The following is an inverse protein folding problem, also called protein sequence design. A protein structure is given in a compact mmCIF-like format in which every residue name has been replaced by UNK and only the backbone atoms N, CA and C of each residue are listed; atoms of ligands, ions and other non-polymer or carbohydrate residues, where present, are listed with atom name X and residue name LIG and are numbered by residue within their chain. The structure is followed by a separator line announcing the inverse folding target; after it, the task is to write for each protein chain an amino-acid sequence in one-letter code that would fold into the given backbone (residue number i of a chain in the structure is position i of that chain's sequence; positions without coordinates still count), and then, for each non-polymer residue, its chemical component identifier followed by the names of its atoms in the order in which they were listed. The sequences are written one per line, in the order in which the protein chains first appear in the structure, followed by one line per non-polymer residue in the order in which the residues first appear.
data_IF_885427954160
#
_entry.id   IF_885427954160
#
_cell.length_a   1.000
_cell.length_b   1.000
_cell.length_c   1.000
_cell.angle_alpha   90.00
_cell.angle_beta   90.00
_cell.angle_gamma   90.00
#
_symmetry.space_group_name_H-M   'P 1'
#
loop_
_entity.id
_entity.type
_entity.pdbx_description
1 polymer ?
#
# COMPACT_ATOMS: atom_id res chain seq x y z
N UNK A 1 -14.07 -9.87 -9.76
CA UNK A 1 -13.19 -8.72 -9.84
C UNK A 1 -12.32 -8.73 -10.89
N UNK A 2 -11.93 -7.05 -11.43
CA UNK A 2 -11.22 -6.73 -12.57
C UNK A 2 -9.77 -6.01 -11.89
N UNK A 3 -8.80 -6.35 -12.15
CA UNK A 3 -7.51 -5.36 -11.79
C UNK A 3 -6.78 -5.06 -12.91
N UNK A 4 -5.60 -4.12 -12.75
CA UNK A 4 -4.71 -3.74 -13.56
C UNK A 4 -3.66 -4.04 -13.12
N UNK A 5 -2.79 -4.91 -14.05
CA UNK A 5 -1.50 -5.95 -13.47
C UNK A 5 -0.14 -5.72 -14.02
N UNK A 6 0.78 -5.36 -14.05
CA UNK A 6 1.81 -4.93 -14.41
C UNK A 6 2.56 -6.75 -14.63
N UNK A 7 2.75 -6.87 -15.73
CA UNK A 7 3.31 -8.29 -15.81
C UNK A 7 4.38 -8.83 -16.01
N UNK A 8 5.44 -7.55 -16.32
CA UNK A 8 7.07 -7.02 -16.77
C UNK A 8 6.70 -5.89 -17.38
N UNK A 9 8.60 -5.42 -16.45
CA UNK A 9 8.99 -4.53 -16.82
C UNK A 9 8.59 -3.91 -18.36
N UNK A 10 8.48 -2.15 -18.30
CA UNK A 10 7.89 -1.88 -19.63
C UNK A 10 6.50 -2.27 -20.25
N UNK A 11 5.88 -3.33 -19.88
CA UNK A 11 4.83 -3.77 -20.95
C UNK A 11 3.56 -2.92 -20.52
N UNK A 12 2.84 -3.21 -21.35
CA UNK A 12 1.20 -2.30 -21.48
C UNK A 12 0.50 -2.71 -19.70
N UNK A 13 0.03 -2.07 -19.14
CA UNK A 13 -0.87 -3.11 -18.21
C UNK A 13 -1.71 -4.00 -18.84
N UNK A 14 -2.02 -5.04 -17.91
CA UNK A 14 -2.68 -6.34 -18.31
C UNK A 14 -4.01 -5.90 -17.88
N UNK A 15 -5.57 -5.99 -18.17
CA UNK A 15 -6.76 -6.22 -17.69
C UNK A 15 -6.67 -7.90 -17.13
N UNK A 16 -6.89 -8.19 -16.03
CA UNK A 16 -7.28 -9.57 -15.51
C UNK A 16 -9.00 -9.57 -14.53
N UNK A 17 -9.25 -10.88 -14.72
CA UNK A 17 -9.95 -11.34 -14.20
C UNK A 17 -9.86 -12.38 -13.15
N UNK A 18 -10.71 -12.31 -11.97
CA UNK A 18 -10.15 -12.98 -11.22
C UNK A 18 -11.62 -13.58 -10.14
N UNK A 19 -11.67 -14.39 -9.47
CA UNK A 19 -12.90 -14.11 -8.07
C UNK A 19 -12.18 -13.55 -7.21
N UNK A 20 -13.79 -12.79 -6.83
CA UNK A 20 -13.44 -11.92 -5.43
C UNK A 20 -13.31 -12.51 -4.12
N UNK A 21 -12.04 -12.16 -3.54
CA UNK A 21 -11.55 -12.98 -2.13
C UNK A 21 -12.70 -12.83 -1.70
N UNK A 22 -12.41 -13.66 -0.10
CA UNK A 22 -13.53 -14.05 0.89
C UNK A 22 -12.10 -13.59 2.38
N UNK A 23 -12.50 -12.24 2.85
CA UNK A 23 -11.92 -12.30 3.99
C UNK A 23 -12.01 -13.31 5.01
N UNK A 24 -10.81 -13.39 6.04
CA UNK A 24 -10.67 -14.84 7.01
C UNK A 24 -10.18 -14.00 8.44
N UNK A 25 -9.97 -14.36 9.45
CA UNK A 25 -9.38 -13.93 10.50
C UNK A 25 -9.42 -12.27 10.45
N UNK A 26 -8.69 -11.88 10.67
CA UNK A 26 -8.46 -10.28 10.78
C UNK A 26 -8.41 -10.03 9.32
N UNK A 27 -8.58 -10.10 8.37
CA UNK A 27 -8.58 -9.40 6.83
C UNK A 27 -9.62 -8.81 6.76
N UNK A 28 -9.50 -7.79 6.14
CA UNK A 28 -10.79 -6.99 5.54
C UNK A 28 -10.51 -7.01 4.06
N UNK A 29 -12.21 -7.15 3.60
CA UNK A 29 -12.15 -6.73 1.73
C UNK A 29 -12.84 -5.15 1.79
N UNK A 30 -11.73 -4.73 0.89
CA UNK A 30 -12.40 -3.55 0.31
C UNK A 30 -12.61 -3.77 -0.69
N UNK A 31 -13.76 -2.73 -0.57
CA UNK A 31 -14.12 -2.11 -2.17
C UNK A 31 -13.35 -0.59 -2.87
N UNK A 32 -12.59 -0.89 -3.81
CA UNK A 32 -11.80 0.42 -3.99
C UNK A 32 -12.51 1.18 -4.47
N UNK A 33 -12.31 2.52 -3.66
CA UNK A 33 -13.24 3.72 -4.49
C UNK A 33 -12.19 4.62 -5.33
N UNK A 34 -10.96 4.48 -4.76
CA UNK A 34 -9.86 5.46 -5.20
C UNK A 34 -8.67 5.14 -5.06
N UNK A 35 -7.67 5.51 -5.81
CA UNK A 35 -6.36 4.90 -5.61
C UNK A 35 -5.14 6.05 -6.18
N UNK A 36 -4.40 6.78 -5.43
CA UNK A 36 -3.47 7.51 -5.67
C UNK A 36 -2.26 6.85 -6.63
N UNK A 37 -1.85 7.60 -7.55
CA UNK A 37 -0.76 7.17 -8.56
C UNK A 37 0.59 7.87 -8.08
N UNK A 38 1.64 6.76 -7.36
CA UNK A 38 2.64 7.32 -6.77
C UNK A 38 4.08 7.08 -8.00
N UNK A 39 5.44 7.97 -7.61
CA UNK A 39 6.19 7.47 -8.11
C UNK A 39 6.83 6.14 -8.18
N UNK A 40 6.35 5.45 -6.95
CA UNK A 40 6.86 4.15 -6.72
C UNK A 40 6.25 3.18 -7.70
N UNK A 41 4.95 3.28 -8.37
CA UNK A 41 4.12 2.33 -9.33
C UNK A 41 5.04 2.75 -10.50
N UNK A 42 5.70 3.98 -10.80
CA UNK A 42 6.49 3.93 -12.21
C UNK A 42 7.63 3.08 -12.13
N UNK A 43 8.44 3.14 -10.90
CA UNK A 43 9.55 2.12 -10.79
C UNK A 43 9.54 0.80 -10.49
N UNK A 44 8.10 0.61 -9.98
CA UNK A 44 7.93 -0.60 -10.11
C UNK A 44 7.38 -1.23 -11.43
N UNK A 45 6.74 -0.31 -12.57
CA UNK A 45 6.17 -0.56 -13.89
C UNK A 45 7.92 -0.50 -14.80
N UNK A 46 8.88 0.22 -14.42
CA UNK A 46 10.05 0.28 -14.95
C UNK A 46 10.59 -0.46 -15.08
N UNK A 47 10.42 -1.19 -13.56
CA UNK A 47 11.47 -2.76 -13.08
C UNK A 47 12.41 -2.10 -12.27
N UNK A 48 12.48 -0.60 -11.82
CA UNK A 48 13.89 -0.64 -11.14
C UNK A 48 13.80 0.49 -10.71
N UNK A 49 14.86 1.39 -9.94
CA UNK A 49 15.05 2.18 -9.42
C UNK A 49 16.48 2.48 -10.65
N UNK A 50 16.95 4.24 -11.29
CA UNK A 50 18.10 4.01 -11.77
C UNK A 50 18.81 5.06 -10.43
N UNK A 51 20.04 4.46 -10.07
CA UNK A 51 20.63 4.87 -9.15
C UNK A 51 22.10 6.23 -9.86
N UNK A 52 21.75 6.07 -11.11
CA UNK A 52 22.71 7.53 -11.68
C UNK A 52 24.03 6.67 -12.15
N UNK A 53 25.23 7.19 -12.29
CA UNK A 53 26.31 6.26 -12.90
C UNK A 53 26.17 5.24 -13.98
N UNK A 54 25.01 4.58 -14.30
CA UNK A 54 25.34 3.74 -15.09
C UNK A 54 24.82 2.42 -14.18
N UNK A 55 24.05 2.99 -12.98
CA UNK A 55 23.62 2.08 -11.70
C UNK A 55 22.29 1.71 -12.21
N UNK A 56 21.94 0.82 -11.92
CA UNK A 56 19.87 0.29 -11.96
C UNK A 56 19.75 -0.68 -10.79
N UNK A 57 18.86 -1.02 -10.26
CA UNK A 57 18.63 -1.57 -8.52
C UNK A 57 17.36 -1.81 -9.58
N UNK A 58 17.20 -3.41 -9.77
CA UNK A 58 15.95 -4.18 -10.03
C UNK A 58 15.19 -4.27 -8.91
N UNK A 59 13.78 -4.10 -9.04
CA UNK A 59 12.93 -4.18 -8.05
C UNK A 59 12.86 -6.14 -7.55
N UNK A 60 13.29 -6.68 -8.59
CA UNK A 60 12.93 -8.33 -8.73
C UNK A 60 13.91 -8.42 -7.74
N UNK A 61 15.23 -8.01 -7.37
CA UNK A 61 16.42 -8.35 -6.62
C UNK A 61 16.06 -7.81 -5.21
N UNK A 62 14.87 -7.23 -4.99
CA UNK A 62 14.77 -7.00 -3.71
C UNK A 62 12.87 -7.75 -3.47
N UNK A 63 13.01 -8.91 -4.46
CA UNK A 63 12.19 -9.73 -3.71
C UNK A 63 10.70 -9.48 -4.97
N UNK A 64 10.74 -8.70 -5.41
CA UNK A 64 9.10 -8.06 -6.39
C UNK A 64 8.93 -9.22 -7.18
N UNK A 65 7.92 -9.72 -7.10
CA UNK A 65 7.55 -10.48 -8.67
C UNK A 65 6.50 -10.07 -9.55
N UNK A 66 6.64 -10.92 -10.49
CA UNK A 66 5.45 -10.30 -11.81
C UNK A 66 4.71 -11.51 -11.98
N UNK A 67 3.54 -11.40 -12.23
CA UNK A 67 2.74 -10.34 -12.63
C UNK A 67 2.11 -9.61 -11.10
N UNK A 68 2.18 -7.89 -10.72
CA UNK A 68 1.73 -7.90 -9.92
C UNK A 68 0.33 -6.82 -10.04
N UNK A 69 -0.56 -6.56 -9.12
CA UNK A 69 -1.49 -5.39 -9.34
C UNK A 69 -1.01 -4.60 -8.42
N UNK A 70 -0.99 -3.19 -9.29
CA UNK A 70 -0.15 -1.76 -8.26
C UNK A 70 -1.01 -1.20 -7.63
N UNK A 71 -0.97 0.14 -6.92
CA UNK A 71 -1.66 1.19 -6.35
C UNK A 71 -1.15 0.94 -4.93
N UNK A 72 -0.92 1.49 -4.12
CA UNK A 72 -0.45 1.29 -2.67
C UNK A 72 -0.81 2.58 -1.60
N UNK A 73 -1.57 3.63 -2.64
CA UNK A 73 -2.26 4.90 -2.05
C UNK A 73 -3.89 4.48 -1.98
N UNK A 74 -4.07 3.32 -0.95
CA UNK A 74 -5.45 2.75 -1.18
C UNK A 74 -6.62 3.53 -0.47
N UNK A 75 -7.67 3.89 -1.02
CA UNK A 75 -8.82 4.38 -0.35
C UNK A 75 -10.31 3.45 -0.64
N UNK A 76 -10.69 2.58 -0.12
CA UNK A 76 -12.14 1.92 -0.01
C UNK A 76 -13.36 2.33 0.58
N UNK A 77 -14.20 1.49 0.47
CA UNK A 77 -15.38 1.03 1.45
C UNK A 77 -15.56 -0.46 1.86
N UNK A 78 -15.39 -0.36 3.08
CA UNK A 78 -15.11 -2.17 3.73
C UNK A 78 -16.54 -2.85 3.62
N UNK A 79 -16.49 -3.73 2.39
CA UNK A 79 -17.35 -5.11 1.28
C UNK A 79 -17.61 -5.78 2.38
N UNK A 80 -16.28 -6.68 3.32
CA UNK A 80 -16.56 -7.68 4.09
C UNK A 80 -15.50 -7.60 5.08
N UNK A 81 -16.20 -8.60 6.14
CA UNK A 81 -14.80 -8.66 7.06
C UNK A 81 -14.57 -9.74 7.72
N UNK A 82 -13.96 -10.31 7.97
CA UNK A 82 -13.18 -12.01 8.77
C UNK A 82 -13.76 -11.33 10.19
N UNK A 83 -13.66 -12.76 11.08
CA UNK A 83 -14.28 -13.01 12.02
C UNK A 83 -13.92 -12.62 13.58
N UNK A 84 -12.53 -12.09 13.03
CA UNK A 84 -11.50 -11.05 14.32
C UNK A 84 -11.43 -9.93 14.07
N UNK A 85 -12.47 -9.24 12.89
CA UNK A 85 -12.36 -7.87 12.89
C UNK A 85 -12.98 -7.12 14.25
N UNK A 86 -12.20 -6.08 14.69
CA UNK A 86 -13.02 -5.71 15.54
C UNK A 86 -12.37 -3.50 15.27
N UNK A 87 -13.78 -2.62 15.69
CA UNK A 87 -13.67 -1.66 15.27
C UNK A 87 -13.45 -1.10 14.09
N UNK A 88 -13.81 -1.78 12.94
CA UNK A 88 -14.14 -1.81 11.45
C UNK A 88 -14.99 -2.27 11.28
N UNK A 89 -16.38 -1.78 10.44
CA UNK A 89 -17.79 -2.37 10.16
C UNK A 89 -17.69 -1.89 9.04
N UNK A 90 -18.61 -3.14 7.89
CA UNK A 90 -19.19 -2.83 6.72
C UNK A 90 -19.84 -1.21 6.69
N UNK A 91 -19.33 -1.05 5.07
CA UNK A 91 -19.93 0.08 4.74
C UNK A 91 -18.83 1.70 5.43
N UNK A 92 -17.89 1.22 6.13
CA UNK A 92 -16.81 2.20 7.29
C UNK A 92 -15.90 2.74 5.62
N UNK A 93 -15.86 4.19 5.57
CA UNK A 93 -14.73 4.45 4.76
C UNK A 93 -13.33 4.75 5.26
N UNK A 94 -12.18 3.62 4.72
CA UNK A 94 -11.25 3.69 5.33
C UNK A 94 -9.59 4.14 4.42
N UNK A 95 -9.16 4.72 4.57
CA UNK A 95 -7.20 4.62 4.00
C UNK A 95 -7.00 3.46 4.31
N UNK A 96 -6.10 2.55 3.43
CA UNK A 96 -5.27 1.77 3.79
C UNK A 96 -3.68 2.40 4.04
N UNK A 97 -2.80 2.03 5.07
CA UNK A 97 -1.14 2.14 5.62
C UNK A 97 -0.73 1.13 5.09
N UNK A 98 -0.02 1.41 3.73
CA UNK A 98 0.54 -0.01 2.67
C UNK A 98 1.86 -1.01 3.32
N UNK A 99 2.98 0.12 4.20
CA UNK A 99 4.10 -0.31 4.74
C UNK A 99 4.11 -1.60 5.66
N UNK A 100 3.33 -3.14 4.96
CA UNK A 100 3.06 -3.63 5.81
C UNK A 100 4.61 -4.76 6.33
N UNK A 101 4.79 -5.05 7.50
CA UNK A 101 5.83 -5.40 7.76
C UNK A 101 5.78 -7.40 7.84
N UNK A 102 6.86 -7.98 8.12
CA UNK A 102 6.86 -9.51 8.14
C UNK A 102 6.09 -9.91 9.76
N UNK A 103 6.06 -8.70 10.65
CA UNK A 103 5.41 -9.16 12.07
C UNK A 103 6.54 -9.47 12.95
N UNK A 104 7.44 -10.21 12.61
CA UNK A 104 8.55 -11.06 13.25
C UNK A 104 10.04 -10.25 13.29
N UNK A 105 10.65 -9.52 12.67
CA UNK A 105 11.85 -9.21 12.35
C UNK A 105 11.72 -8.13 13.78
N UNK A 106 12.80 -7.07 14.67
CA UNK A 106 13.12 -6.52 15.77
C UNK A 106 12.57 -5.33 14.84
N UNK A 107 12.43 -4.94 14.00
CA UNK A 107 11.68 -3.86 13.74
C UNK A 107 10.41 -3.52 13.82
N UNK A 108 9.50 -5.13 13.06
CA UNK A 108 7.69 -4.86 13.45
C UNK A 108 7.89 -5.36 14.58
N UNK A 109 8.24 -6.16 15.69
CA UNK A 109 7.99 -6.10 17.22
C UNK A 109 8.10 -4.65 17.94
N UNK A 110 8.88 -3.64 17.28
CA UNK A 110 8.66 -2.65 17.86
C UNK A 110 7.17 -1.41 16.77
N UNK A 111 6.98 -2.13 16.44
CA UNK A 111 5.61 -1.18 15.88
C UNK A 111 6.83 -0.16 14.61
N UNK A 112 7.86 -0.63 14.16
CA UNK A 112 8.60 0.12 12.99
C UNK A 112 8.17 -1.18 11.82
N UNK A 113 7.54 -1.44 11.06
CA UNK A 113 7.05 -2.03 10.19
C UNK A 113 7.39 -1.61 8.62
N UNK A 114 7.65 -0.18 9.02
CA UNK A 114 8.02 0.24 7.31
C UNK A 114 9.85 0.39 7.41
N UNK A 115 10.42 -0.36 8.40
CA UNK A 115 11.45 -0.59 8.64
C UNK A 115 12.32 -1.85 8.51
N UNK A 116 11.27 -2.94 7.99
CA UNK A 116 11.16 -4.24 8.15
C UNK A 116 12.15 -4.76 7.04
N UNK A 117 12.87 -6.05 6.97
CA UNK A 117 13.94 -6.66 6.35
C UNK A 117 13.11 -7.21 5.13
N UNK A 118 11.71 -7.81 5.69
CA UNK A 118 11.16 -8.93 4.48
C UNK A 118 9.38 -8.16 4.69
N UNK A 119 9.86 -7.02 4.01
CA UNK A 119 8.59 -6.12 3.71
C UNK A 119 7.19 -6.88 2.91
N UNK A 120 6.01 -6.95 3.14
CA UNK A 120 4.82 -7.52 2.53
C UNK A 120 3.73 -6.02 2.01
N UNK A 121 4.50 -4.69 1.46
CA UNK A 121 4.06 -3.86 1.17
C UNK A 121 2.80 -4.13 0.06
N UNK A 122 1.77 -3.43 0.56
CA UNK A 122 0.76 -3.42 -0.91
C UNK A 122 0.73 -2.85 -2.05
N UNK A 123 0.86 -3.26 -3.38
CA UNK A 123 0.80 -2.70 -4.62
C UNK A 123 2.43 -3.33 -5.03
N UNK A 124 3.23 -3.65 -4.32
CA UNK A 124 4.29 -3.92 -4.15
C UNK A 124 4.93 -5.00 -4.42
N UNK A 125 4.69 -5.64 -3.15
CA UNK A 125 5.04 -7.65 -2.62
C UNK A 125 4.03 -8.10 -2.70
N UNK A 126 2.73 -7.71 -2.91
CA UNK A 126 1.57 -8.37 -2.78
C UNK A 126 0.96 -7.45 -3.73
N UNK A 127 -0.63 -8.03 -4.21
CA UNK A 127 -1.41 -6.86 -5.17
C UNK A 127 -2.58 -5.54 -4.13
N UNK A 128 -2.39 -4.80 -5.22
CA UNK A 128 -2.59 -3.40 -4.29
C UNK A 128 -4.05 -3.04 -4.91
N UNK A 129 -4.06 -1.42 -5.31
CA UNK A 129 -5.03 -0.96 -5.40
C UNK A 129 -5.70 -0.70 -6.83
N UNK A 130 -4.86 -1.14 -7.75
CA UNK A 130 -5.30 -1.07 -9.32
C UNK A 130 -6.49 -2.49 -9.98
N UNK A 131 -7.64 -2.21 -8.55
CA UNK A 131 -8.65 -3.37 -8.85
C UNK A 131 -9.16 -2.92 -8.32
N UNK A 132 -11.03 -3.70 -8.66
CA UNK A 132 -12.38 -2.99 -8.29
C UNK A 132 -12.37 -3.58 -6.58
N UNK A 133 -11.65 -4.19 -6.00
CA UNK A 133 -11.39 -4.71 -4.78
C UNK A 133 -9.97 -4.64 -4.34
N UNK A 134 -9.75 -5.07 -2.99
CA UNK A 134 -8.49 -5.16 -2.75
C UNK A 134 -8.78 -6.07 -0.78
N UNK A 135 -7.99 -6.86 -0.79
CA UNK A 135 -7.99 -7.51 0.20
C UNK A 135 -6.53 -7.44 1.02
N UNK A 136 -7.32 -6.55 2.37
CA UNK A 136 -6.45 -6.37 3.53
C UNK A 136 -5.71 -7.05 4.50
N UNK A 137 -4.52 -7.60 5.09
CA UNK A 137 -3.81 -8.44 5.28
C UNK A 137 -4.71 -8.79 7.03
N UNK A 138 -4.36 -7.37 7.91
CA UNK A 138 -5.36 -7.05 9.00
C UNK A 138 -5.39 -5.66 8.59
N UNK A 139 -7.19 -5.52 10.15
CA UNK A 139 -7.87 -4.61 9.84
C UNK A 139 -6.84 -2.96 10.62
N UNK A 140 -5.75 -3.81 10.97
CA UNK A 140 -4.36 -2.55 11.71
C UNK A 140 -3.94 -1.99 10.96
N UNK A 141 -4.04 -2.21 9.59
CA UNK A 141 -3.34 -0.94 8.76
C UNK A 141 -4.51 -0.40 7.76
N UNK A 142 -6.11 -0.38 8.88
CA UNK A 142 -6.84 0.67 8.32
C UNK A 142 -7.31 2.00 9.20
N UNK A 143 -7.11 3.07 8.53
CA UNK A 143 -7.47 4.07 8.96
C UNK A 143 -8.80 4.84 8.86
N UNK A 144 -9.72 4.65 9.59
CA UNK A 144 -10.87 5.47 9.37
C UNK A 144 -11.04 6.99 8.70
N UNK A 145 -11.80 7.28 7.41
CA UNK A 145 -11.70 8.88 6.93
C UNK A 145 -12.62 9.88 7.77
N UNK A 146 -12.82 9.79 9.00
CA UNK A 146 -13.87 10.55 9.76
C UNK A 146 -13.61 11.93 9.20
N UNK A 147 -14.96 12.19 8.16
CA UNK A 147 -14.65 13.71 7.89
C UNK A 147 -13.69 13.84 6.46
N UNK A 148 -12.85 13.34 6.06
CA UNK A 148 -11.97 13.73 5.07
C UNK A 148 -12.43 13.44 4.00
N UNK A 149 -12.00 14.02 2.97
CA UNK A 149 -12.49 13.39 1.55
C UNK A 149 -11.80 12.46 0.91
N UNK A 150 -12.49 11.41 0.52
CA UNK A 150 -11.83 10.23 0.18
C UNK A 150 -11.02 10.13 -0.54
N UNK A 151 -11.26 11.10 -1.89
CA UNK A 151 -10.16 11.23 -3.22
C UNK A 151 -8.77 12.47 -2.89
N UNK A 152 -9.33 13.06 -2.38
CA UNK A 152 -8.05 13.62 -1.72
C UNK A 152 -7.13 13.14 0.06
N UNK A 153 -7.58 11.89 0.74
CA UNK A 153 -6.88 11.22 1.24
C UNK A 153 -5.77 10.01 0.99
N UNK A 154 -6.15 9.67 -0.46
CA UNK A 154 -5.43 8.60 -1.25
C UNK A 154 -3.70 9.12 -0.70
N UNK A 155 -2.85 10.21 -1.36
CA UNK A 155 -1.78 10.43 -0.95
C UNK A 155 -1.19 10.32 0.21
N UNK A 156 -2.53 10.66 1.58
CA UNK A 156 -1.74 10.68 2.69
C UNK A 156 -1.32 9.32 3.27
N UNK A 157 -1.40 7.95 2.57
CA UNK A 157 -0.98 6.74 2.86
C UNK A 157 0.80 6.38 2.57
N UNK A 158 1.05 7.41 1.33
CA UNK A 158 2.36 7.15 1.21
C UNK A 158 3.03 8.71 0.84
N UNK A 159 2.64 9.52 0.51
CA UNK A 159 3.40 10.77 -0.07
C UNK A 159 3.12 11.58 0.86
N UNK A 160 1.93 12.24 1.60
CA UNK A 160 1.54 12.60 2.37
C UNK A 160 2.15 12.52 3.98
N UNK A 161 1.97 11.07 4.64
CA UNK A 161 2.74 10.69 5.22
C UNK A 161 4.12 10.44 5.38
N UNK A 162 4.85 9.84 4.15
CA UNK A 162 6.68 10.42 3.81
C UNK A 162 7.37 12.27 4.40
N UNK A 163 6.33 13.07 3.78
CA UNK A 163 6.47 14.48 3.63
C UNK A 163 6.34 14.93 5.20
N UNK A 164 5.21 14.34 5.87
CA UNK A 164 4.96 14.54 7.64
C UNK A 164 6.22 13.95 8.44
N UNK A 165 6.42 12.47 8.01
CA UNK A 165 7.38 12.44 8.83
C UNK A 165 8.21 13.33 8.72
N UNK A 166 9.29 13.22 7.47
CA UNK A 166 10.33 14.17 7.10
C UNK A 166 10.27 15.57 7.96
N UNK A 167 9.24 16.06 7.82
CA UNK A 167 9.20 17.66 8.55
C UNK A 167 9.12 17.27 10.15
N UNK A 168 7.99 16.58 10.38
CA UNK A 168 8.00 15.78 12.44
C UNK A 168 9.84 15.81 12.27
N UNK A 169 10.72 14.80 12.06
CA UNK A 169 11.70 14.24 12.31
C UNK A 169 12.70 15.78 12.37
N UNK A 170 12.68 16.93 10.88
CA UNK A 170 13.89 17.63 11.01
C UNK A 170 13.14 18.43 12.15
N UNK A 171 11.88 18.70 12.41
CA UNK A 171 11.65 20.00 13.86
C UNK A 171 12.01 19.55 14.72
N UNK A 172 11.90 18.05 15.25
CA UNK A 172 12.84 17.63 16.48
C UNK A 172 14.13 17.86 17.21
N UNK A 173 14.94 17.95 15.78
CA UNK A 173 16.34 18.45 15.20
C UNK A 173 16.98 19.60 15.19
N UNK A 174 15.90 20.56 14.70
CA UNK A 174 16.18 21.90 14.83
C UNK A 174 14.91 22.75 14.84
N UNK A 175 13.92 23.04 15.78
CA UNK A 175 13.17 23.61 16.17
C UNK A 175 12.57 25.36 15.56
N UNK A 176 14.18 25.46 14.65
CA UNK A 176 13.35 27.57 14.31
C UNK A 176 13.79 27.15 13.13
N UNK A 177 13.57 25.68 12.49
CA UNK A 177 13.30 25.99 10.72
C UNK A 177 11.51 26.03 10.67
N UNK A 178 10.88 26.24 11.18
CA UNK A 178 9.18 26.14 11.34
C UNK A 178 8.51 27.34 11.52
#
# INVERSE_FOLDING_TARGET
MKSARITAPNAPLAISESETPKPEGDQVLLKVNSVGVCHSDLHLWEGGYDLGDGKFMKVTDRGVKYPVTPGHEIVGTVEDIGNNVSGIAKGDQVLVFPWIGCGECPACKVSNENLCDAPKSMGVFQDGGYSDYALIPSFKYLAKLDGVDPDAATSLACSGLTAYTAIKKANQNSPEFL
#
